data_IF_591584100619
#
_entry.id   IF_591584100619
#
_cell.length_a   1.000
_cell.length_b   1.000
_cell.length_c   1.000
_cell.angle_alpha   90.00
_cell.angle_beta   90.00
_cell.angle_gamma   90.00
#
_symmetry.space_group_name_H-M   'P 1'
#
loop_
_entity.id
_entity.type
_entity.pdbx_description
1 polymer ?
#
# COMPACT_ATOMS: atom_id res chain seq x y z
N UNK A 1 -3.36 3.27 17.99
CA UNK A 1 -2.11 2.83 17.91
C UNK A 1 -1.11 3.25 16.58
N UNK A 2 -2.31 2.99 15.40
CA UNK A 2 -1.14 4.15 13.96
C UNK A 2 -1.26 5.11 14.56
N UNK A 3 -1.71 6.12 15.01
CA UNK A 3 -1.67 7.45 15.03
C UNK A 3 -0.98 8.15 15.89
N UNK A 4 -0.17 7.45 16.96
CA UNK A 4 0.19 7.88 18.03
C UNK A 4 1.69 8.32 17.99
N UNK A 5 2.29 9.44 18.84
CA UNK A 5 3.74 10.27 18.29
C UNK A 5 4.50 8.56 18.46
N UNK A 6 5.17 8.18 19.14
CA UNK A 6 5.69 7.23 19.45
C UNK A 6 6.29 6.46 18.18
N UNK A 7 4.51 5.80 17.90
CA UNK A 7 4.72 4.69 16.32
C UNK A 7 5.17 5.80 15.44
N UNK A 8 4.80 7.03 15.08
CA UNK A 8 5.63 7.55 14.08
C UNK A 8 7.10 7.95 14.26
N UNK A 9 7.31 7.99 15.37
CA UNK A 9 8.82 8.16 15.60
C UNK A 9 9.75 6.83 15.00
N UNK A 10 9.00 5.33 15.56
CA UNK A 10 9.52 4.17 15.63
C UNK A 10 9.41 3.94 13.57
N UNK A 11 8.46 4.43 13.17
CA UNK A 11 7.63 4.55 11.50
C UNK A 11 9.20 4.90 10.75
N UNK A 12 9.40 6.43 10.99
CA UNK A 12 10.27 7.49 10.29
C UNK A 12 11.93 6.54 10.61
N UNK A 13 11.86 6.36 11.94
CA UNK A 13 13.17 5.62 11.91
C UNK A 13 13.94 4.32 11.12
N UNK A 14 12.93 3.82 10.90
CA UNK A 14 12.70 2.75 9.66
C UNK A 14 12.61 3.12 8.16
N UNK A 15 12.57 4.13 7.70
CA UNK A 15 12.24 4.76 6.64
C UNK A 15 10.80 3.94 5.84
N UNK A 16 10.15 4.18 7.22
CA UNK A 16 8.77 3.38 6.21
C UNK A 16 7.92 4.73 5.87
N UNK A 17 7.19 4.60 5.08
CA UNK A 17 5.87 5.46 4.69
C UNK A 17 4.67 5.27 5.77
N UNK A 18 4.06 5.97 5.75
CA UNK A 18 2.33 6.46 6.62
C UNK A 18 1.66 5.44 5.91
N UNK A 19 1.05 4.64 6.17
CA UNK A 19 -0.43 3.77 5.62
C UNK A 19 -1.20 3.68 6.87
N UNK A 20 -2.15 4.42 7.13
CA UNK A 20 -3.61 4.62 7.88
C UNK A 20 -4.51 4.22 6.98
N UNK A 21 -4.80 4.06 6.30
CA UNK A 21 -6.14 3.33 5.39
C UNK A 21 -6.66 2.28 6.25
N UNK A 22 -7.50 2.29 6.52
CA UNK A 22 -8.67 1.27 6.94
C UNK A 22 -10.22 0.72 6.05
N UNK A 23 -10.60 -0.24 6.38
CA UNK A 23 -11.89 -0.31 5.86
C UNK A 23 -11.94 -0.34 4.09
N UNK A 24 -13.40 0.28 3.99
CA UNK A 24 -13.34 0.13 2.46
C UNK A 24 -12.39 1.12 1.65
N UNK A 25 -11.48 2.04 2.40
CA UNK A 25 -10.58 2.83 1.61
C UNK A 25 -9.63 2.11 1.15
N UNK A 26 -8.88 1.03 2.38
CA UNK A 26 -7.97 0.14 2.13
C UNK A 26 -8.52 -0.81 1.16
N UNK A 27 -9.74 -1.35 1.09
CA UNK A 27 -10.28 -2.29 -0.12
C UNK A 27 -10.14 -1.83 -1.57
N UNK A 28 -10.52 -0.62 -1.57
CA UNK A 28 -10.60 0.01 -2.96
C UNK A 28 -9.09 -0.27 -3.22
N UNK A 29 -7.91 0.88 -2.24
CA UNK A 29 -6.75 0.75 -2.51
C UNK A 29 -5.97 -0.65 -3.07
N UNK A 30 -6.59 -1.80 -2.53
CA UNK A 30 -6.10 -2.99 -3.05
C UNK A 30 -6.35 -3.45 -4.25
N UNK A 31 -7.51 -3.21 -4.69
CA UNK A 31 -7.85 -3.68 -5.88
C UNK A 31 -7.10 -2.91 -6.55
N UNK A 32 -7.30 -1.49 -6.68
CA UNK A 32 -6.57 -0.74 -7.78
C UNK A 32 -5.44 -0.64 -8.15
N UNK A 33 -4.55 -1.50 -6.93
CA UNK A 33 -2.90 -1.79 -7.07
C UNK A 33 -2.85 -3.48 -7.95
N UNK A 34 -3.95 -4.09 -7.39
CA UNK A 34 -4.25 -5.06 -7.93
C UNK A 34 -4.04 -4.85 -9.61
N UNK A 35 -5.10 -4.16 -9.87
CA UNK A 35 -5.70 -3.99 -10.91
C UNK A 35 -4.47 -3.35 -12.34
N UNK A 36 -3.77 -2.40 -11.88
CA UNK A 36 -2.42 -2.21 -11.84
C UNK A 36 -1.28 -3.02 -12.54
N UNK A 37 -0.99 -3.76 -11.52
CA UNK A 37 0.31 -4.75 -11.21
C UNK A 37 -0.38 -5.61 -12.69
N UNK A 38 -1.58 -5.96 -12.60
CA UNK A 38 -2.03 -6.86 -13.55
C UNK A 38 -1.68 -6.57 -15.36
N UNK A 39 -1.95 -4.85 -15.38
CA UNK A 39 -1.90 -4.65 -16.39
C UNK A 39 -0.61 -4.45 -16.99
N UNK A 40 0.35 -4.32 -15.78
CA UNK A 40 1.51 -3.97 -16.23
C UNK A 40 2.50 -5.39 -16.45
N UNK A 41 1.98 -6.58 -15.48
CA UNK A 41 1.78 -7.74 -15.97
C UNK A 41 1.97 -8.38 -17.70
N UNK A 42 0.80 -7.85 -18.04
CA UNK A 42 0.43 -8.10 -19.43
C UNK A 42 1.32 -7.31 -20.79
N UNK A 43 1.19 -6.19 -19.99
CA UNK A 43 2.35 -5.12 -21.10
C UNK A 43 3.65 -5.71 -20.89
N UNK A 44 4.07 -6.37 -19.71
CA UNK A 44 5.40 -6.87 -20.03
C UNK A 44 5.18 -7.99 -20.43
N UNK A 45 4.63 -8.73 -20.82
CA UNK A 45 4.24 -10.18 -20.70
C UNK A 45 4.59 -11.45 -20.25
N UNK A 46 4.35 -10.93 -18.76
CA UNK A 46 4.90 -11.97 -17.39
C UNK A 46 3.73 -12.43 -17.62
N UNK A 47 2.16 -11.98 -17.55
CA UNK A 47 0.94 -13.02 -17.26
C UNK A 47 0.24 -12.98 -18.88
N UNK A 48 -0.12 -14.31 -19.20
CA UNK A 48 -0.81 -14.92 -20.06
C UNK A 48 -2.32 -14.35 -19.89
#
# INVERSE_FOLDING_TARGET
MMATDEFKQQRDLRGLFEFNMTGKELDAYVKNQVAQYREQAKVFGLAK
#
